data_IF_897801635400
#
_entry.id   IF_897801635400
#
_cell.length_a   1.000
_cell.length_b   1.000
_cell.length_c   1.000
_cell.angle_alpha   90.00
_cell.angle_beta   90.00
_cell.angle_gamma   90.00
#
_symmetry.space_group_name_H-M   'P 1'
#
loop_
_entity.id
_entity.type
_entity.pdbx_description
1 polymer ?
#
# COMPACT_ATOMS: atom_id res chain seq x y z
N UNK A 1 11.05 1.93 22.85
CA UNK A 1 11.86 0.27 22.57
C UNK A 1 13.34 0.74 22.81
N UNK A 2 14.21 -0.38 23.74
CA UNK A 2 15.20 -0.47 24.22
C UNK A 2 16.14 -0.26 23.01
N UNK A 3 18.03 0.29 22.83
CA UNK A 3 18.78 -0.06 22.50
C UNK A 3 18.64 -1.39 21.86
N UNK A 4 18.68 -2.44 22.47
CA UNK A 4 19.30 -3.90 22.98
C UNK A 4 18.30 -4.43 22.32
N UNK A 5 17.31 -4.39 22.10
CA UNK A 5 15.62 -4.70 20.88
C UNK A 5 16.26 -4.02 19.87
N UNK A 6 16.52 -3.40 19.21
CA UNK A 6 16.56 -2.56 18.23
C UNK A 6 18.16 -2.79 17.67
N UNK A 7 19.00 -3.41 18.74
CA UNK A 7 20.53 -4.19 18.10
C UNK A 7 20.01 -5.57 17.42
N UNK A 8 19.57 -6.36 18.41
CA UNK A 8 19.26 -7.65 17.91
C UNK A 8 17.79 -7.32 16.67
N UNK A 9 17.03 -6.94 16.47
CA UNK A 9 16.29 -6.67 15.60
C UNK A 9 16.99 -6.82 14.00
N UNK A 10 17.89 -5.61 14.02
CA UNK A 10 18.94 -5.45 13.11
C UNK A 10 20.02 -6.93 12.59
N UNK A 11 20.63 -7.69 13.74
CA UNK A 11 21.31 -8.83 13.38
C UNK A 11 20.16 -9.82 12.63
N UNK A 12 18.85 -9.90 13.57
CA UNK A 12 18.20 -11.05 13.10
C UNK A 12 17.81 -10.72 11.66
N UNK A 13 17.52 -9.38 11.27
CA UNK A 13 17.56 -8.95 9.60
C UNK A 13 18.75 -9.27 8.59
N UNK A 14 20.02 -9.16 8.92
CA UNK A 14 21.10 -9.14 8.50
C UNK A 14 20.87 -11.18 8.15
N UNK A 15 20.59 -11.52 9.04
CA UNK A 15 20.99 -13.13 8.83
C UNK A 15 19.76 -13.45 7.72
N UNK A 16 18.69 -12.72 7.99
CA UNK A 16 17.49 -13.33 7.06
C UNK A 16 17.70 -13.10 5.33
N UNK A 17 18.47 -11.55 5.44
CA UNK A 17 19.02 -11.01 4.18
C UNK A 17 19.98 -11.94 3.46
N UNK A 18 20.86 -12.30 4.30
CA UNK A 18 21.82 -13.18 3.60
C UNK A 18 21.19 -14.74 3.37
N UNK A 19 20.52 -15.07 4.23
CA UNK A 19 19.76 -16.79 3.83
C UNK A 19 18.92 -16.25 2.26
N UNK A 20 18.08 -15.04 1.93
CA UNK A 20 17.20 -14.37 0.84
C UNK A 20 18.06 -14.52 -0.25
N UNK A 21 19.95 -14.02 -0.06
CA UNK A 21 21.00 -14.13 -0.81
C UNK A 21 21.33 -15.70 -1.45
N UNK A 22 21.81 -16.22 -0.83
CA UNK A 22 21.71 -17.48 -0.66
C UNK A 22 20.57 -18.76 -1.69
N UNK A 23 19.26 -18.64 -1.34
CA UNK A 23 17.85 -18.70 -1.89
C UNK A 23 18.35 -17.96 -3.33
N UNK A 24 18.62 -17.07 -3.39
CA UNK A 24 18.36 -16.01 -4.94
C UNK A 24 19.31 -16.82 -5.48
N UNK A 25 20.67 -17.21 -5.03
CA UNK A 25 21.57 -17.54 -5.83
C UNK A 25 21.23 -19.19 -6.15
N UNK A 26 20.77 -19.95 -5.45
CA UNK A 26 20.72 -21.01 -5.85
C UNK A 26 19.18 -21.59 -6.52
N UNK A 27 18.76 -20.86 -6.99
CA UNK A 27 16.99 -21.16 -7.50
C UNK A 27 17.56 -20.53 -9.13
N UNK A 28 16.57 -21.11 -9.95
CA UNK A 28 16.63 -20.18 -11.07
C UNK A 28 16.02 -18.96 -10.97
N UNK A 29 16.43 -18.26 -12.32
CA UNK A 29 15.73 -16.76 -12.34
C UNK A 29 13.97 -16.94 -12.29
N UNK A 30 13.59 -15.90 -11.58
CA UNK A 30 12.04 -15.87 -12.09
C UNK A 30 11.75 -15.42 -13.44
N UNK A 31 10.87 -15.66 -14.36
CA UNK A 31 10.82 -15.26 -15.48
C UNK A 31 10.55 -13.82 -15.85
N UNK A 32 11.07 -12.71 -16.94
CA UNK A 32 10.54 -11.92 -16.76
C UNK A 32 8.81 -11.85 -16.68
N UNK A 33 7.71 -11.27 -15.86
CA UNK A 33 6.63 -10.89 -15.53
C UNK A 33 6.48 -9.54 -16.66
N UNK A 34 6.13 -9.71 -18.53
CA UNK A 34 5.67 -8.63 -19.13
C UNK A 34 4.14 -8.68 -19.09
N UNK A 35 3.49 -7.06 -18.92
CA UNK A 35 2.10 -7.01 -18.60
C UNK A 35 1.38 -7.31 -19.75
N UNK A 36 2.09 -6.61 -21.16
CA UNK A 36 1.69 -6.95 -22.29
C UNK A 36 1.63 -8.43 -22.90
N UNK A 37 2.20 -9.52 -22.43
CA UNK A 37 2.47 -10.61 -22.71
C UNK A 37 1.13 -11.60 -21.93
N UNK A 38 0.12 -11.84 -23.60
CA UNK A 38 -1.24 -12.02 -22.95
C UNK A 38 -1.22 -13.57 -23.23
N UNK A 39 -0.22 -14.16 -23.01
CA UNK A 39 -0.31 -15.64 -23.15
C UNK A 39 0.19 -16.24 -21.64
N UNK A 40 0.28 -15.42 -20.67
CA UNK A 40 0.46 -16.59 -19.06
C UNK A 40 -1.03 -16.24 -19.01
N UNK A 41 -1.95 -16.16 -19.56
CA UNK A 41 -3.38 -16.52 -18.16
C UNK A 41 -3.71 -16.12 -16.84
N UNK A 42 -3.38 -15.14 -16.60
CA UNK A 42 -2.95 -14.42 -15.41
C UNK A 42 -4.23 -13.52 -15.08
N UNK A 43 -5.06 -14.04 -14.16
CA UNK A 43 -5.87 -12.65 -14.04
C UNK A 43 -5.67 -11.19 -13.65
N UNK A 44 -6.51 -10.59 -13.93
CA UNK A 44 -5.56 -9.24 -13.93
C UNK A 44 -6.22 -8.42 -12.58
N UNK A 45 -6.49 -8.20 -11.53
CA UNK A 45 -6.87 -6.89 -10.54
C UNK A 45 -6.86 -5.70 -10.97
N UNK A 46 -8.02 -5.36 -11.47
CA UNK A 46 -8.49 -4.07 -11.75
C UNK A 46 -8.50 -2.76 -10.66
N UNK A 47 -7.38 -2.06 -10.46
CA UNK A 47 -7.28 -0.97 -9.71
C UNK A 47 -7.54 0.47 -10.16
N UNK A 48 -8.45 1.26 -10.00
CA UNK A 48 -8.22 2.54 -10.03
C UNK A 48 -7.23 2.99 -9.75
N UNK A 49 -6.48 3.69 -11.02
CA UNK A 49 -4.99 4.63 -10.65
C UNK A 49 -5.39 5.63 -9.85
N UNK A 50 -6.36 6.22 -9.58
CA UNK A 50 -6.57 7.23 -8.81
C UNK A 50 -6.36 7.34 -7.30
N UNK A 51 -6.64 5.93 -7.12
CA UNK A 51 -6.34 5.32 -5.58
C UNK A 51 -4.56 6.01 -5.10
N UNK A 52 -4.01 6.30 -5.60
CA UNK A 52 -2.31 6.31 -5.14
C UNK A 52 -2.71 7.76 -5.35
N UNK A 53 -3.43 8.32 -5.09
CA UNK A 53 -3.41 10.21 -5.12
C UNK A 53 -3.44 10.09 -3.71
N UNK A 54 -3.73 9.76 -2.70
CA UNK A 54 -4.61 9.36 -1.13
C UNK A 54 -3.19 8.02 -0.55
N UNK A 55 -2.01 7.74 -1.31
CA UNK A 55 -0.43 8.11 -0.34
C UNK A 55 -0.37 9.48 0.17
N UNK A 56 -0.91 11.20 -0.61
CA UNK A 56 -0.38 12.25 0.40
C UNK A 56 -1.58 11.91 1.69
N UNK A 57 -2.17 10.99 1.78
CA UNK A 57 -3.13 11.69 3.63
C UNK A 57 -2.19 11.04 4.32
N UNK A 58 -0.78 10.39 3.68
CA UNK A 58 0.14 9.77 4.61
C UNK A 58 0.57 10.24 6.15
N UNK A 59 0.14 11.44 6.61
CA UNK A 59 -0.24 11.75 7.92
C UNK A 59 -1.34 12.12 8.59
N UNK A 60 -2.32 11.32 7.90
CA UNK A 60 -3.53 11.01 8.51
C UNK A 60 -3.46 9.61 8.42
N UNK A 61 -2.20 8.51 8.18
CA UNK A 61 -2.08 7.21 8.50
C UNK A 61 -2.97 6.72 7.05
N UNK A 62 -2.90 7.20 6.19
CA UNK A 62 -3.13 6.52 5.02
C UNK A 62 -1.77 5.80 4.32
N UNK A 63 -2.02 4.88 3.83
CA UNK A 63 -0.49 3.60 3.61
C UNK A 63 -1.04 2.80 2.61
N UNK A 64 -0.15 1.70 1.92
CA UNK A 64 -0.18 1.21 1.06
C UNK A 64 -1.23 0.06 1.78
N UNK A 65 -0.91 -0.27 2.57
CA UNK A 65 -2.46 -1.49 3.41
C UNK A 65 -3.50 -0.89 3.31
N UNK A 66 -2.99 0.62 3.67
CA UNK A 66 -5.16 1.24 2.80
C UNK A 66 -5.59 0.92 1.75
N UNK A 67 -4.77 1.22 0.68
CA UNK A 67 -5.02 1.10 -0.57
C UNK A 67 -5.72 -0.68 -1.04
N UNK A 68 -4.67 -1.57 -0.13
CA UNK A 68 -4.57 -3.12 -0.54
C UNK A 68 -6.15 -3.72 -0.04
N UNK A 69 -6.46 -2.69 1.18
CA UNK A 69 -7.78 -3.36 2.13
C UNK A 69 -9.13 -2.63 0.91
N UNK A 70 -8.66 -1.68 0.32
CA UNK A 70 -9.80 -1.07 -0.25
C UNK A 70 -9.80 -2.07 -1.71
N UNK A 71 -8.52 -2.44 -2.48
CA UNK A 71 -8.50 -3.24 -3.44
C UNK A 71 -9.38 -4.94 -3.11
N UNK A 72 -9.20 -5.38 -2.22
CA UNK A 72 -9.77 -6.49 -1.35
C UNK A 72 -11.11 -6.76 -1.55
N UNK A 73 -11.85 -5.23 -0.80
CA UNK A 73 -13.35 -4.96 -0.97
C UNK A 73 -13.79 -4.59 -2.55
N UNK A 74 -13.08 -4.13 -3.70
CA UNK A 74 -13.64 -4.04 -4.76
C UNK A 74 -13.59 -5.57 -5.48
N UNK A 75 -12.38 -6.26 -5.31
CA UNK A 75 -12.30 -7.71 -5.83
C UNK A 75 -13.33 -8.21 -4.91
N UNK A 76 -14.28 -8.66 -4.00
CA UNK A 76 -14.97 -8.78 -3.18
C UNK A 76 -16.59 -8.83 -3.53
N UNK A 77 -16.62 -7.45 -4.16
CA UNK A 77 -17.91 -6.62 -4.46
C UNK A 77 -18.53 -7.70 -5.55
N UNK A 78 -20.02 -7.71 -4.78
CA UNK A 78 -21.17 -8.53 -5.46
C UNK A 78 -21.93 -7.51 -6.40
N UNK A 79 -22.12 -7.40 -7.72
CA UNK A 79 -22.54 -6.31 -8.16
C UNK A 79 -24.44 -6.75 -8.17
N UNK A 80 -24.68 -8.10 -7.21
CA UNK A 80 -26.01 -8.30 -7.80
C UNK A 80 -26.73 -7.79 -6.51
N UNK A 81 -25.54 -7.65 -4.94
CA UNK A 81 -25.92 -7.28 -3.70
C UNK A 81 -25.61 -6.01 -3.87
N UNK A 82 -24.73 -5.32 -4.46
CA UNK A 82 -24.62 -4.09 -4.46
C UNK A 82 -23.43 -3.85 -3.17
N UNK A 83 -22.74 -4.54 -2.72
CA UNK A 83 -21.94 -4.94 -1.47
C UNK A 83 -20.94 -5.56 -1.96
N UNK A 84 -20.05 -5.54 -1.03
CA UNK A 84 -18.76 -6.76 -0.62
C UNK A 84 -18.85 -6.89 0.81
N UNK A 85 -18.56 -8.56 1.32
CA UNK A 85 -18.83 -8.65 2.54
C UNK A 85 -17.65 -9.50 3.11
N UNK A 86 -16.35 -9.10 2.96
CA UNK A 86 -15.29 -9.71 3.50
C UNK A 86 -15.08 -9.52 4.58
N UNK A 87 -15.28 -10.44 5.73
CA UNK A 87 -14.64 -10.41 7.60
C UNK A 87 -13.37 -9.80 7.57
N UNK A 88 -13.18 -8.99 8.72
CA UNK A 88 -12.09 -8.51 8.91
C UNK A 88 -10.82 -10.05 9.33
N UNK A 89 -11.32 -10.81 9.58
CA UNK A 89 -10.46 -11.91 9.70
C UNK A 89 -10.30 -12.48 8.27
N UNK A 90 -11.02 -12.47 7.56
CA UNK A 90 -11.04 -13.07 5.66
C UNK A 90 -9.92 -12.03 5.28
N UNK A 91 -9.93 -10.43 5.49
CA UNK A 91 -8.82 -9.21 4.90
C UNK A 91 -7.57 -9.60 5.67
N UNK A 92 -7.46 -10.04 7.04
CA UNK A 92 -6.37 -10.17 7.94
C UNK A 92 -5.33 -11.12 7.90
N UNK A 93 -6.02 -12.60 7.36
CA UNK A 93 -5.15 -13.53 6.94
C UNK A 93 -4.79 -13.38 5.60
N UNK A 94 -5.62 -12.77 4.66
CA UNK A 94 -4.83 -12.52 3.33
C UNK A 94 -3.63 -11.17 3.28
N UNK A 95 -3.91 -10.25 4.17
CA UNK A 95 -2.62 -9.13 4.51
C UNK A 95 -1.82 -9.58 5.20
N UNK A 96 -1.82 -10.79 5.86
CA UNK A 96 -1.20 -11.04 7.51
C UNK A 96 -0.51 -10.17 8.11
N UNK A 97 -1.81 -9.15 8.17
CA UNK A 97 -1.68 -8.32 9.31
C UNK A 97 -3.03 -8.77 10.54
N UNK A 98 -2.59 -7.95 11.62
CA UNK A 98 -3.70 -7.73 12.51
C UNK A 98 -4.73 -7.43 12.58
N UNK A 99 -5.88 -7.66 13.18
CA UNK A 99 -7.13 -7.21 12.86
C UNK A 99 -7.62 -6.29 13.19
N UNK A 100 -6.99 -5.69 14.40
CA UNK A 100 -6.56 -3.95 14.72
C UNK A 100 -6.23 -3.42 13.85
N UNK A 101 -4.97 -3.86 13.30
CA UNK A 101 -4.28 -3.41 11.97
C UNK A 101 -5.86 -2.97 10.44
N UNK A 102 -6.43 -4.45 10.41
CA UNK A 102 -7.53 -4.34 9.33
C UNK A 102 -8.47 -3.20 10.25
N UNK A 103 -8.88 -3.11 10.95
CA UNK A 103 -10.48 -2.28 11.35
C UNK A 103 -10.01 -1.21 11.48
N UNK A 104 -8.55 -0.12 11.77
CA UNK A 104 -7.97 0.63 11.70
C UNK A 104 -8.29 1.37 10.22
N UNK A 105 -7.56 0.36 9.29
CA UNK A 105 -7.63 1.16 8.07
C UNK A 105 -8.88 1.00 7.47
N UNK A 106 -10.30 -0.13 7.78
CA UNK A 106 -11.43 0.07 7.16
C UNK A 106 -12.30 1.45 8.03
N UNK A 107 -11.66 1.48 8.54
CA UNK A 107 -12.61 3.02 9.45
C UNK A 107 -11.91 4.28 9.08
N UNK A 108 -10.74 4.06 8.37
CA UNK A 108 -9.55 5.38 7.66
C UNK A 108 -10.08 5.53 6.02
N UNK A 109 -10.60 4.08 5.53
CA UNK A 109 -11.35 3.92 4.15
C UNK A 109 -12.68 4.94 4.44
N UNK A 110 -13.40 4.63 5.57
CA UNK A 110 -14.64 5.16 5.86
C UNK A 110 -14.59 6.71 5.85
N UNK A 111 -13.91 7.10 6.54
CA UNK A 111 -13.40 9.10 7.03
C UNK A 111 -12.98 9.49 6.03
N UNK A 112 -12.16 8.64 4.92
CA UNK A 112 -11.43 9.48 3.57
C UNK A 112 -12.49 9.17 2.45
N UNK A 113 -13.63 9.08 2.72
CA UNK A 113 -14.93 8.37 1.57
C UNK A 113 -14.70 7.47 0.51
N UNK A 114 -13.85 6.55 0.80
CA UNK A 114 -13.43 5.68 0.02
C UNK A 114 -14.29 4.17 -0.17
N UNK A 115 -15.02 4.38 1.19
CA UNK A 115 -16.21 2.96 1.06
C UNK A 115 -17.49 3.99 2.13
N UNK A 116 -18.71 2.77 2.22
CA UNK A 116 -19.59 3.03 3.29
C UNK A 116 -19.68 1.91 3.79
N UNK A 117 -20.14 2.11 4.99
CA UNK A 117 -20.10 0.83 5.95
C UNK A 117 -21.37 0.28 6.33
N UNK A 118 -22.34 -0.45 6.34
CA UNK A 118 -23.46 -0.82 6.47
C UNK A 118 -23.07 -2.39 7.48
N UNK A 119 -23.65 -1.78 8.56
CA UNK A 119 -23.52 -2.98 10.05
C UNK A 119 -24.52 -3.46 10.36
N UNK A 120 -24.31 -4.80 10.07
CA UNK A 120 -25.62 -5.87 10.06
C UNK A 120 -26.20 -6.43 11.34
N UNK A 121 -25.30 -5.82 12.53
CA UNK A 121 -25.50 -6.10 14.03
C UNK A 121 -24.55 -7.34 14.05
N UNK A 122 -24.69 -7.57 16.18
CA UNK A 122 -23.72 -8.43 16.45
C UNK A 122 -23.68 -9.72 15.34
N UNK A 123 -22.62 -10.56 15.46
CA UNK A 123 -21.83 -11.16 14.83
C UNK A 123 -22.38 -11.51 13.26
N UNK A 124 -22.69 -10.29 12.62
CA UNK A 124 -22.37 -10.64 11.22
C UNK A 124 -21.70 -9.91 10.60
N UNK A 125 -21.22 -10.68 9.29
CA UNK A 125 -19.98 -9.16 8.62
C UNK A 125 -20.93 -8.05 8.29
N UNK A 126 -20.05 -7.02 8.50
CA UNK A 126 -20.03 -5.61 7.64
C UNK A 126 -20.66 -6.08 6.15
N UNK A 127 -20.99 -5.03 5.77
CA UNK A 127 -21.02 -4.86 3.98
C UNK A 127 -20.34 -3.75 3.96
N UNK A 128 -19.84 -3.65 2.75
CA UNK A 128 -18.95 -2.35 1.92
C UNK A 128 -19.23 -2.21 1.24
N UNK A 129 -19.37 -0.56 0.50
CA UNK A 129 -20.09 -0.30 -0.77
C UNK A 129 -18.61 0.46 -1.18
N UNK A 130 -17.59 0.07 -1.95
CA UNK A 130 -16.59 0.63 -2.34
C UNK A 130 -17.40 2.27 -3.13
N UNK A 131 -16.81 3.55 -2.97
CA UNK A 131 -16.94 4.09 -3.51
C UNK A 131 -15.61 4.84 -4.47
N UNK A 132 -16.02 5.41 -5.52
CA UNK A 132 -14.57 6.11 -6.33
C UNK A 132 -13.85 6.67 -5.42
N UNK A 133 -12.23 6.52 -6.06
CA UNK A 133 -11.32 7.82 -4.98
C UNK A 133 -11.53 8.94 -6.13
N UNK A 134 -11.41 10.20 -5.31
CA UNK A 134 -11.26 11.65 -5.71
C UNK A 134 -10.23 11.58 -6.46
N UNK A 135 -10.42 12.88 -7.32
CA UNK A 135 -9.62 13.21 -8.34
C UNK A 135 -8.21 14.37 -7.68
N UNK A 136 -7.33 13.83 -7.74
CA UNK A 136 -5.63 14.79 -6.83
C UNK A 136 -6.29 16.15 -6.36
N UNK A 137 -6.55 16.81 -7.31
CA UNK A 137 -6.94 18.53 -7.43
C UNK A 137 -7.93 18.52 -5.91
N UNK A 138 -9.69 17.83 -6.15
CA UNK A 138 -9.99 17.65 -5.38
C UNK A 138 -9.76 17.12 -3.84
N UNK A 139 -9.18 16.09 -3.85
CA UNK A 139 -8.03 15.47 -2.42
C UNK A 139 -7.17 16.16 -1.93
N UNK A 140 -6.58 17.25 -2.65
CA UNK A 140 -5.33 18.48 -2.11
C UNK A 140 -6.65 19.47 -1.38
N UNK A 141 -7.28 19.83 -1.97
CA UNK A 141 -7.95 20.98 -1.93
C UNK A 141 -9.57 20.77 -0.41
N UNK A 142 -9.77 19.24 -0.58
CA UNK A 142 -10.56 18.89 0.85
C UNK A 142 -9.86 18.42 1.87
N UNK A 143 -8.22 18.34 1.70
CA UNK A 143 -7.14 17.97 3.02
C UNK A 143 -6.03 18.71 2.78
N UNK A 144 -5.96 19.92 3.57
CA UNK A 144 -4.94 20.53 2.72
C UNK A 144 -3.49 20.32 3.64
N UNK A 145 -3.43 19.34 4.65
CA UNK A 145 -2.09 18.82 5.46
C UNK A 145 -1.74 17.63 3.84
N UNK A 146 -2.59 17.31 3.37
CA UNK A 146 -1.65 16.06 2.26
C UNK A 146 -1.57 17.65 1.07
N UNK A 147 -1.87 18.32 0.79
CA UNK A 147 -1.12 19.26 -0.11
C UNK A 147 0.24 19.23 0.46
N UNK A 148 0.12 20.64 1.58
CA UNK A 148 1.49 20.99 2.50
C UNK A 148 2.49 19.52 2.21
N UNK A 149 1.77 18.21 2.50
CA UNK A 149 3.10 17.09 2.81
C UNK A 149 3.52 16.44 1.40
N UNK A 150 2.92 16.57 0.33
CA UNK A 150 3.08 16.32 -0.78
C UNK A 150 3.96 17.13 -1.72
N UNK A 151 3.60 18.65 -1.65
CA UNK A 151 4.92 19.59 -1.74
C UNK A 151 6.04 19.40 -1.20
N UNK A 152 6.30 19.24 0.60
CA UNK A 152 7.17 19.29 1.27
C UNK A 152 8.08 17.60 0.61
N UNK A 153 7.31 16.48 0.54
CA UNK A 153 7.88 15.50 -0.08
C UNK A 153 8.94 15.13 -1.52
N UNK A 154 7.92 16.20 -2.49
CA UNK A 154 8.69 16.08 -3.86
C UNK A 154 9.86 17.11 -3.43
N UNK A 155 10.06 18.05 -2.86
CA UNK A 155 11.05 18.42 -2.82
C UNK A 155 12.16 17.74 -2.62
N UNK A 156 11.92 17.30 -0.92
CA UNK A 156 12.84 16.63 -0.40
C UNK A 156 13.52 15.39 -1.67
N UNK A 157 13.08 14.36 -2.11
CA UNK A 157 12.82 13.18 -2.92
C UNK A 157 14.30 14.46 -4.25
N UNK A 158 13.38 15.15 -4.56
CA UNK A 158 14.65 16.24 -6.03
C UNK A 158 16.39 17.00 -5.25
N UNK A 159 15.69 17.35 -4.22
CA UNK A 159 17.04 17.12 -3.47
C UNK A 159 17.82 15.94 -3.46
N UNK A 160 17.15 14.86 -3.42
CA UNK A 160 17.95 13.61 -2.53
C UNK A 160 18.77 13.14 -4.12
N UNK A 161 17.43 13.17 -4.76
CA UNK A 161 18.16 13.28 -6.52
C UNK A 161 19.43 13.80 -7.07
N UNK A 162 19.28 15.03 -6.34
CA UNK A 162 20.55 16.12 -7.29
C UNK A 162 21.58 15.66 -6.53
N UNK A 163 21.44 15.34 -5.20
CA UNK A 163 22.70 14.64 -4.59
C UNK A 163 23.48 13.35 -4.91
N UNK A 164 22.43 12.28 -5.15
CA UNK A 164 22.84 11.26 -5.83
C UNK A 164 23.76 11.81 -6.82
N UNK A 165 23.33 12.06 -8.03
CA UNK A 165 23.54 12.77 -9.49
C UNK A 165 25.12 13.04 -9.46
N UNK A 166 25.06 14.07 -8.77
CA UNK A 166 26.37 14.60 -7.94
C UNK A 166 27.22 13.83 -7.32
N UNK A 167 27.11 12.91 -6.82
CA UNK A 167 28.14 11.65 -6.31
C UNK A 167 28.20 11.17 -7.66
N UNK A 168 27.49 10.37 -8.15
CA UNK A 168 27.98 9.68 -9.40
C UNK A 168 28.89 10.35 -10.36
N UNK A 169 28.96 11.64 -10.49
CA UNK A 169 29.33 12.57 -11.23
C UNK A 169 30.57 12.65 -10.94
N UNK A 170 30.94 12.85 -9.48
CA UNK A 170 32.30 12.91 -8.86
C UNK A 170 33.09 11.06 -8.84
N UNK A 171 32.30 10.09 -8.55
CA UNK A 171 32.71 8.86 -8.89
C UNK A 171 33.45 8.59 -10.44
N UNK A 172 32.84 9.44 -11.47
CA UNK A 172 33.09 9.23 -13.01
C UNK A 172 34.06 9.79 -13.42
N UNK A 173 34.37 11.28 -12.54
CA UNK A 173 35.25 12.06 -12.77
C UNK A 173 36.57 11.42 -12.10
N UNK A 174 36.69 11.10 -11.18
CA UNK A 174 37.70 10.16 -10.70
C UNK A 174 38.44 8.53 -10.88
N UNK A 175 37.15 7.94 -11.88
CA UNK A 175 37.84 6.61 -12.09
C UNK A 175 38.34 7.13 -14.09
#
# INVERSE_FOLDING_TARGET
MTKERAKERREQQKVLRDELKSIKRDSEPNPLYDKEDKENGVDFIKMPATILEYLSLNEYGFNADSILIYQIIINWYNRNEGAAYPSQYAMARVLKKSVPTVKKHIALLEEVGLIEIERRGLGRTNLYKPLRPLERHTLLDRYPRASKFDIEFSQHIEEYKTKDMQRVKKDVAAS
#
